data_IF_531233801089
#
_entry.id   IF_531233801089
#
_cell.length_a   1.000
_cell.length_b   1.000
_cell.length_c   1.000
_cell.angle_alpha   90.00
_cell.angle_beta   90.00
_cell.angle_gamma   90.00
#
_symmetry.space_group_name_H-M   'P 1'
#
loop_
_entity.id
_entity.type
_entity.pdbx_description
1 polymer ?
#
# COMPACT_ATOMS: atom_id res chain seq x y z
N UNK A 1 -11.71 5.14 -14.26
CA UNK A 1 -12.95 4.36 -13.92
C UNK A 1 -13.33 5.02 -12.37
N UNK A 2 -14.29 5.13 -12.02
CA UNK A 2 -14.88 5.68 -10.93
C UNK A 2 -14.50 5.09 -9.48
N UNK A 3 -14.49 5.96 -8.55
CA UNK A 3 -13.42 6.02 -7.53
C UNK A 3 -14.17 5.41 -6.30
N UNK A 4 -15.70 5.27 -6.68
CA UNK A 4 -16.95 5.06 -5.72
C UNK A 4 -16.96 3.35 -5.98
N UNK A 5 -16.59 3.16 -7.29
CA UNK A 5 -17.35 1.81 -7.94
C UNK A 5 -15.60 0.95 -7.40
N UNK A 6 -14.42 1.74 -7.33
CA UNK A 6 -13.34 1.07 -6.92
C UNK A 6 -12.92 0.93 -5.11
N UNK A 7 -13.80 1.72 -4.61
CA UNK A 7 -13.74 1.54 -3.03
C UNK A 7 -14.62 0.04 -2.67
N UNK A 8 -15.70 0.25 -3.51
CA UNK A 8 -16.81 -1.47 -3.21
C UNK A 8 -15.91 -2.28 -3.95
N UNK A 9 -15.47 -2.54 -5.17
CA UNK A 9 -14.19 -3.61 -5.89
C UNK A 9 -13.20 -3.80 -4.45
N UNK A 10 -13.09 -2.87 -3.94
CA UNK A 10 -11.87 -3.36 -2.79
C UNK A 10 -12.30 -3.72 -1.73
N UNK A 11 -13.21 -3.61 -1.15
CA UNK A 11 -14.40 -3.71 0.01
C UNK A 11 -14.73 -5.23 -0.35
N UNK A 12 -15.28 -5.72 -1.57
CA UNK A 12 -15.54 -6.77 -1.94
C UNK A 12 -14.48 -7.98 -1.88
N UNK A 13 -13.37 -7.29 -2.74
CA UNK A 13 -12.27 -8.40 -2.34
C UNK A 13 -11.64 -8.55 -0.91
N UNK A 14 -11.50 -7.58 -0.13
CA UNK A 14 -11.16 -8.33 0.89
C UNK A 14 -12.38 -8.92 1.50
N UNK A 15 -13.72 -8.92 1.60
CA UNK A 15 -14.78 -9.71 1.89
C UNK A 15 -14.43 -11.17 1.59
N UNK A 16 -14.45 -11.10 0.80
CA UNK A 16 -14.14 -12.57 -0.82
C UNK A 16 -12.79 -13.10 0.24
N UNK A 17 -12.10 -12.79 0.35
CA UNK A 17 -10.42 -13.14 1.19
C UNK A 17 -10.98 -13.43 2.67
N UNK A 18 -11.51 -12.98 3.11
CA UNK A 18 -12.38 -13.54 4.95
C UNK A 18 -12.59 -14.57 4.27
N UNK A 19 -13.77 -14.58 3.44
CA UNK A 19 -14.62 -15.96 3.24
C UNK A 19 -13.66 -17.16 3.17
N UNK A 20 -12.88 -17.42 2.93
CA UNK A 20 -11.87 -18.35 1.86
C UNK A 20 -10.78 -18.94 3.58
N UNK A 21 -10.74 -18.06 4.50
CA UNK A 21 -10.16 -18.29 5.80
C UNK A 21 -8.10 -18.61 5.82
N UNK A 22 -7.98 -18.20 4.40
CA UNK A 22 -6.39 -18.30 4.19
C UNK A 22 -5.95 -17.11 5.26
N UNK A 23 -4.90 -17.26 6.13
CA UNK A 23 -4.78 -16.22 6.71
C UNK A 23 -3.79 -14.99 6.15
N UNK A 24 -2.61 -15.76 5.02
CA UNK A 24 -1.78 -14.89 4.34
C UNK A 24 -2.57 -14.27 3.08
N UNK A 25 -3.54 -14.87 2.59
CA UNK A 25 -4.65 -14.17 1.50
C UNK A 25 -5.39 -13.00 2.00
N UNK A 26 -5.47 -13.29 3.07
CA UNK A 26 -6.58 -12.28 4.14
C UNK A 26 -5.94 -11.09 4.26
N UNK A 27 -4.48 -11.29 5.07
CA UNK A 27 -3.42 -10.26 5.49
C UNK A 27 -2.94 -9.96 4.04
N UNK A 28 -2.79 -9.85 2.75
CA UNK A 28 -2.48 -9.42 1.79
C UNK A 28 -3.39 -8.84 0.99
N UNK A 29 -4.14 -9.28 1.18
CA UNK A 29 -5.69 -8.62 0.39
C UNK A 29 -5.79 -7.38 1.13
N UNK A 30 -5.91 -7.17 2.63
CA UNK A 30 -5.45 -6.26 3.63
C UNK A 30 -5.02 -5.17 3.32
N UNK A 31 -3.83 -5.72 2.95
CA UNK A 31 -2.48 -5.06 3.14
C UNK A 31 -2.73 -3.98 1.63
N UNK A 32 -3.54 -4.78 0.62
CA UNK A 32 -3.47 -4.14 -1.05
C UNK A 32 -4.35 -3.20 -1.03
N UNK A 33 -5.74 -3.64 -0.13
CA UNK A 33 -6.86 -3.05 -0.06
C UNK A 33 -6.38 -1.44 1.03
N UNK A 34 -5.74 -2.05 2.22
CA UNK A 34 -4.97 -0.45 2.38
C UNK A 34 -4.52 0.29 1.59
N UNK A 35 -3.62 -0.30 1.01
CA UNK A 35 -2.21 0.81 -0.03
C UNK A 35 -3.88 1.51 -0.81
N UNK A 36 -4.22 0.85 -1.79
CA UNK A 36 -5.11 1.62 -3.17
C UNK A 36 -6.19 2.21 -1.90
N UNK A 37 -6.88 2.23 -1.08
CA UNK A 37 -7.82 3.20 -0.04
C UNK A 37 -6.98 4.63 0.60
N UNK A 38 -5.60 4.58 1.05
CA UNK A 38 -5.05 5.49 1.08
C UNK A 38 -4.76 6.22 0.16
N UNK A 39 -4.52 5.52 -0.81
CA UNK A 39 -4.04 6.18 -2.29
C UNK A 39 -5.30 7.28 -2.94
N UNK A 40 -6.68 6.99 -2.36
CA UNK A 40 -7.92 7.18 -2.83
C UNK A 40 -8.03 8.17 -1.64
N UNK A 41 -7.34 8.38 -0.41
CA UNK A 41 -8.16 9.50 0.45
C UNK A 41 -8.16 10.55 -0.12
N UNK A 42 -9.30 11.96 -0.11
CA UNK A 42 -9.44 12.80 -0.82
C UNK A 42 -10.13 12.90 -2.19
N UNK A 43 -10.20 12.38 -2.48
CA UNK A 43 -11.13 11.79 -4.07
C UNK A 43 -12.41 11.45 -3.50
N UNK A 44 -13.24 12.81 -4.19
CA UNK A 44 -14.80 11.86 -4.37
C UNK A 44 -15.09 11.04 -5.10
N UNK A 45 -16.19 10.40 -4.42
CA UNK A 45 -16.97 8.97 -5.25
C UNK A 45 -16.85 9.07 -6.88
N UNK A 46 -17.24 10.18 -7.43
CA UNK A 46 -17.06 10.50 -9.06
C UNK A 46 -16.33 10.78 -9.45
N UNK A 47 -14.95 10.66 -8.66
CA UNK A 47 -13.52 11.40 -9.52
C UNK A 47 -13.54 10.04 -10.34
N UNK A 48 -12.83 10.83 -11.74
CA UNK A 48 -11.81 9.54 -12.59
C UNK A 48 -10.59 9.22 -12.05
N UNK A 49 -10.40 7.92 -11.98
CA UNK A 49 -9.17 7.50 -11.95
C UNK A 49 -8.89 6.25 -12.55
N UNK A 50 -7.09 6.43 -13.01
CA UNK A 50 -6.38 4.92 -13.71
C UNK A 50 -5.48 4.27 -11.91
N UNK A 51 -5.51 3.26 -11.92
CA UNK A 51 -5.38 2.36 -10.88
C UNK A 51 -3.58 2.61 -11.22
N UNK A 52 -3.22 2.76 -12.25
CA UNK A 52 -1.77 2.75 -12.65
C UNK A 52 -0.88 3.98 -12.34
N UNK A 53 -2.07 5.25 -12.27
CA UNK A 53 -1.36 6.47 -11.74
C UNK A 53 -1.65 7.08 -10.38
N UNK A 54 -1.91 5.94 -9.68
CA UNK A 54 -2.64 6.01 -7.88
C UNK A 54 -1.10 6.28 -7.60
N UNK A 55 -0.88 7.27 -6.37
CA UNK A 55 0.20 7.58 -5.96
C UNK A 55 0.12 8.05 -4.62
N UNK A 56 1.23 7.68 -3.62
CA UNK A 56 1.52 8.02 -2.05
C UNK A 56 1.96 9.07 -2.35
N UNK A 57 1.87 9.81 -0.77
CA UNK A 57 3.31 10.64 -0.08
C UNK A 57 4.27 9.94 0.57
N UNK A 58 5.36 10.34 1.33
CA UNK A 58 6.40 9.97 1.77
C UNK A 58 5.36 9.02 2.68
N UNK A 59 4.96 9.90 3.67
CA UNK A 59 3.92 9.51 4.53
C UNK A 59 2.51 8.92 4.34
N UNK A 60 2.20 8.53 3.71
CA UNK A 60 1.05 7.59 3.33
C UNK A 60 1.98 6.52 3.13
N UNK A 61 2.77 6.23 2.13
CA UNK A 61 3.83 5.03 2.06
C UNK A 61 3.93 4.48 3.21
N UNK A 62 4.45 5.49 4.42
CA UNK A 62 5.10 5.07 6.28
C UNK A 62 3.81 4.31 6.38
N UNK A 63 2.74 4.94 6.54
CA UNK A 63 1.14 4.60 7.06
C UNK A 63 1.21 3.02 6.31
N UNK A 64 0.92 3.05 5.00
CA UNK A 64 0.66 1.95 4.70
C UNK A 64 1.57 0.79 4.68
N UNK A 65 3.22 0.80 4.79
CA UNK A 65 4.11 -0.26 5.20
C UNK A 65 4.51 0.04 6.51
N UNK A 66 3.65 0.71 7.47
CA UNK A 66 3.89 0.42 8.82
C UNK A 66 4.79 1.07 9.08
N UNK A 67 5.97 1.89 8.36
CA UNK A 67 7.53 1.95 9.08
C UNK A 67 7.01 3.79 9.42
N UNK A 68 8.64 4.18 9.71
CA UNK A 68 8.77 5.64 9.78
C UNK A 68 8.97 6.56 8.51
N UNK A 69 8.24 7.59 8.48
CA UNK A 69 8.41 8.01 6.85
C UNK A 69 9.70 8.30 6.87
N UNK A 70 10.95 8.66 7.92
CA UNK A 70 12.29 8.91 7.34
C UNK A 70 12.94 7.38 6.63
N UNK A 71 12.50 6.53 7.40
CA UNK A 71 12.29 4.88 7.00
C UNK A 71 12.31 5.33 5.75
N UNK A 72 10.92 5.43 4.75
CA UNK A 72 10.62 6.10 3.36
C UNK A 72 11.73 6.43 2.89
N UNK A 73 12.21 7.34 2.98
CA UNK A 73 12.85 8.19 2.68
C UNK A 73 14.18 7.82 2.33
N UNK A 74 14.83 7.00 3.10
CA UNK A 74 15.69 6.22 3.36
C UNK A 74 15.83 5.23 2.08
N UNK A 75 14.73 4.48 2.02
CA UNK A 75 14.77 3.68 0.91
C UNK A 75 14.54 3.52 -0.44
N UNK A 76 13.95 5.50 -0.68
CA UNK A 76 13.69 6.49 -1.89
C UNK A 76 15.48 6.06 -2.16
N UNK A 77 16.36 6.81 -1.49
CA UNK A 77 17.66 7.56 -1.33
C UNK A 77 18.18 6.40 -1.76
N UNK A 78 18.42 5.04 -1.63
CA UNK A 78 19.03 4.11 -1.41
C UNK A 78 18.95 2.96 -2.71
N UNK A 79 17.95 3.94 -3.67
CA UNK A 79 17.03 3.45 -4.44
C UNK A 79 16.57 2.27 -4.74
N UNK A 80 16.37 1.66 -3.63
CA UNK A 80 14.73 0.38 -3.01
C UNK A 80 13.77 0.76 -3.35
N UNK A 81 13.01 1.59 -3.49
CA UNK A 81 11.70 2.36 -3.72
C UNK A 81 11.83 3.90 -4.53
N UNK A 82 11.01 3.09 -5.47
CA UNK A 82 10.72 4.54 -7.02
C UNK A 82 9.97 5.03 -6.40
N UNK A 83 10.65 6.67 -6.84
CA UNK A 83 9.26 7.89 -6.18
C UNK A 83 9.92 9.16 -7.31
N UNK A 84 9.00 10.12 -7.58
CA UNK A 84 9.24 11.15 -7.96
C UNK A 84 9.07 12.38 -7.08
N UNK A 85 10.40 13.25 -7.44
CA UNK A 85 10.07 14.13 -6.56
C UNK A 85 8.85 15.19 -6.90
N UNK A 86 8.36 15.45 -5.83
CA UNK A 86 7.39 16.96 -6.08
C UNK A 86 7.02 17.62 -5.06
N UNK A 87 7.32 19.14 -5.30
CA UNK A 87 6.70 20.25 -3.98
C UNK A 87 7.05 19.70 -2.88
N UNK A 88 8.86 19.00 -2.48
CA UNK A 88 9.16 19.25 -1.41
C UNK A 88 8.88 17.49 -0.51
N UNK A 89 8.14 16.85 -1.54
CA UNK A 89 7.95 15.25 -0.99
C UNK A 89 8.34 13.96 -1.88
N UNK A 90 8.24 13.50 -1.50
CA UNK A 90 8.73 12.54 -3.10
C UNK A 90 7.16 12.15 -2.71
N UNK A 91 6.32 11.29 -4.31
CA UNK A 91 5.05 10.85 -4.98
C UNK A 91 5.88 9.26 -5.30
N UNK A 92 5.44 8.47 -4.97
CA UNK A 92 5.40 6.88 -4.89
C UNK A 92 4.33 6.40 -5.56
N UNK A 93 4.25 5.59 -6.62
CA UNK A 93 3.71 4.67 -7.28
C UNK A 93 2.79 4.14 -6.34
N UNK A 94 1.65 3.22 -6.19
CA UNK A 94 1.12 2.24 -5.17
C UNK A 94 1.85 1.03 -5.56
N UNK A 95 2.07 0.92 -7.32
CA UNK A 95 2.19 -0.49 -7.55
C UNK A 95 4.07 -0.87 -7.47
N UNK A 96 4.26 0.55 -7.26
CA UNK A 96 6.20 0.63 -6.53
C UNK A 96 6.45 0.02 -5.54
N UNK A 97 5.19 -0.25 -4.47
CA UNK A 97 5.05 -0.32 -2.54
C UNK A 97 5.19 -2.33 -3.00
N UNK A 98 4.15 -2.67 -3.69
CA UNK A 98 3.62 -4.19 -3.99
C UNK A 98 4.41 -4.77 -3.84
N UNK A 99 6.17 -5.16 -4.11
CA UNK A 99 6.91 -5.86 -3.50
C UNK A 99 7.51 -5.96 -1.92
N UNK A 100 7.28 -4.84 -1.13
CA UNK A 100 7.70 -4.36 -0.28
C UNK A 100 6.38 -5.23 0.74
N UNK A 101 5.32 -5.49 0.06
CA UNK A 101 3.95 -5.68 1.03
C UNK A 101 4.27 -7.40 0.73
N UNK A 102 4.33 -7.58 -0.72
CA UNK A 102 4.77 -9.26 -0.70
C UNK A 102 5.45 -9.78 0.04
N UNK A 103 6.91 -9.56 0.43
CA UNK A 103 7.38 -9.95 1.15
C UNK A 103 7.68 -10.13 2.62
N UNK A 104 6.48 -9.29 2.84
CA UNK A 104 5.82 -10.11 4.37
C UNK A 104 5.39 -11.35 4.41
N UNK A 105 4.99 -11.90 3.06
CA UNK A 105 4.07 -13.03 2.84
C UNK A 105 4.48 -14.08 2.40
N UNK A 106 5.60 -14.04 1.58
CA UNK A 106 6.68 -14.53 1.24
C UNK A 106 7.75 -15.41 2.31
N UNK A 107 8.26 -14.67 3.16
CA UNK A 107 8.73 -15.08 4.27
C UNK A 107 8.29 -15.09 5.91
N UNK A 108 7.31 -16.07 5.78
CA UNK A 108 6.48 -16.57 7.27
C UNK A 108 7.79 -16.89 8.63
N UNK A 109 8.81 -16.11 8.96
CA UNK A 109 9.35 -16.49 9.85
C UNK A 109 10.47 -15.20 10.38
N UNK A 110 10.33 -14.31 9.87
CA UNK A 110 11.53 -13.08 10.22
C UNK A 110 11.40 -12.11 11.23
N UNK A 111 9.63 -12.20 11.73
CA UNK A 111 9.47 -11.13 12.74
C UNK A 111 10.60 -12.08 13.87
N UNK A 112 11.81 -11.53 14.21
CA UNK A 112 12.92 -11.09 14.98
C UNK A 112 12.28 -10.17 15.95
N UNK A 113 11.32 -11.47 17.27
CA UNK A 113 11.27 -11.05 18.34
C UNK A 113 12.74 -10.61 19.13
N UNK A 114 12.80 -9.42 19.35
CA UNK A 114 14.09 -8.83 20.11
C UNK A 114 13.37 -9.54 22.03
N UNK A 115 13.83 -10.30 22.20
CA UNK A 115 13.49 -10.54 23.28
C UNK A 115 14.83 -10.05 23.94
N UNK A 116 14.58 -9.12 24.70
CA UNK A 116 15.34 -8.13 25.96
C UNK A 116 15.33 -9.80 26.61
#
# INVERSE_FOLDING_TARGET
>A
MKVGHLRERLSAALGVAMRNRAADAVALTADRTKAMAVSLAGLGDDAEVEIESLELSTRDAATVLGFHPEHVRRLIRAGRLRARRQGGDYRILVNDVWPMLEVRYREPGRRRIRRR
#
